data_IF_780565486449
#
_entry.id   IF_780565486449
#
_cell.length_a   1.000
_cell.length_b   1.000
_cell.length_c   1.000
_cell.angle_alpha   90.00
_cell.angle_beta   90.00
_cell.angle_gamma   90.00
#
_symmetry.space_group_name_H-M   'P 1'
#
loop_
_entity.id
_entity.type
_entity.pdbx_description
1 polymer ?
#
# COMPACT_ATOMS: atom_id res chain seq x y z
N UNK A 1 -21.98 9.11 -3.95
CA UNK A 1 -21.49 10.00 -3.96
C UNK A 1 -20.73 10.32 -4.93
N UNK A 2 -20.68 11.41 -6.06
CA UNK A 2 -19.58 11.83 -7.13
C UNK A 2 -18.21 11.91 -6.74
N UNK A 3 -17.33 11.43 -7.17
CA UNK A 3 -15.89 12.02 -6.62
C UNK A 3 -15.41 13.13 -6.69
N UNK A 4 -16.29 14.05 -7.51
CA UNK A 4 -16.53 15.56 -7.93
C UNK A 4 -16.53 15.97 -6.66
N UNK A 5 -17.29 15.81 -6.02
CA UNK A 5 -17.57 16.90 -4.18
C UNK A 5 -16.55 16.00 -3.26
N UNK A 6 -15.64 15.25 -3.46
CA UNK A 6 -14.83 14.84 -2.56
C UNK A 6 -13.83 15.79 -2.30
N UNK A 7 -14.02 16.98 -2.24
CA UNK A 7 -12.80 17.85 -2.43
C UNK A 7 -12.42 18.24 -0.84
N UNK A 8 -11.03 18.65 -0.50
CA UNK A 8 -11.04 19.23 0.34
C UNK A 8 -11.43 20.67 1.29
N UNK A 9 -12.05 20.98 0.82
CA UNK A 9 -13.19 22.18 0.75
C UNK A 9 -14.15 22.09 1.54
N UNK A 10 -15.03 21.26 0.59
CA UNK A 10 -16.47 20.26 1.03
C UNK A 10 -15.98 19.65 2.51
N UNK A 11 -15.11 18.88 2.39
CA UNK A 11 -14.75 17.70 3.41
C UNK A 11 -14.65 18.46 4.79
N UNK A 12 -13.72 19.71 4.65
CA UNK A 12 -13.28 20.28 5.93
C UNK A 12 -14.85 20.95 6.70
N UNK A 13 -15.64 22.01 5.30
CA UNK A 13 -16.79 22.47 5.90
C UNK A 13 -17.92 21.32 6.60
N UNK A 14 -17.88 20.26 6.40
CA UNK A 14 -18.72 19.07 6.57
C UNK A 14 -18.25 18.68 8.13
N UNK A 15 -16.66 18.26 8.23
CA UNK A 15 -16.41 17.92 9.79
C UNK A 15 -16.55 19.20 10.49
N UNK A 16 -16.51 20.39 10.05
CA UNK A 16 -16.79 21.66 11.06
C UNK A 16 -18.12 21.75 11.81
N UNK A 17 -18.83 21.41 10.87
CA UNK A 17 -20.05 20.97 11.50
C UNK A 17 -20.89 19.80 12.47
N UNK A 18 -20.14 19.01 11.98
CA UNK A 18 -20.29 17.93 13.09
C UNK A 18 -21.17 16.95 12.01
N UNK A 19 -20.99 17.02 10.98
CA UNK A 19 -21.89 16.02 9.74
C UNK A 19 -20.66 14.76 9.30
N UNK A 20 -20.83 13.52 9.17
CA UNK A 20 -20.30 13.07 8.61
C UNK A 20 -20.71 12.28 7.39
N UNK A 21 -19.80 12.59 6.40
CA UNK A 21 -20.35 12.59 4.97
C UNK A 21 -20.28 11.20 4.73
N UNK A 22 -20.49 11.07 3.52
CA UNK A 22 -20.86 9.23 3.06
C UNK A 22 -19.93 9.72 1.41
N UNK A 23 -18.65 10.00 1.83
CA UNK A 23 -17.97 10.09 0.54
C UNK A 23 -17.12 8.55 0.20
N UNK A 24 -17.37 8.30 -1.20
CA UNK A 24 -16.88 7.51 -2.07
C UNK A 24 -15.33 7.19 -1.47
N UNK A 25 -14.85 5.82 -1.92
CA UNK A 25 -13.68 4.87 -1.59
C UNK A 25 -12.68 5.82 -2.49
N UNK A 26 -11.39 6.01 -1.75
CA UNK A 26 -10.15 6.53 -2.81
C UNK A 26 -9.14 5.49 -2.26
N UNK A 27 -9.58 5.01 -3.48
CA UNK A 27 -7.89 3.80 -3.46
C UNK A 27 -6.36 4.52 -2.97
N UNK A 28 -5.75 4.07 -2.33
CA UNK A 28 -5.06 4.15 -1.27
C UNK A 28 -3.72 4.24 -2.78
N UNK A 29 -2.90 5.59 -2.99
CA UNK A 29 -1.86 5.82 -4.23
C UNK A 29 -0.78 5.29 -3.25
N UNK A 30 0.01 4.19 -4.05
CA UNK A 30 1.39 3.82 -3.70
C UNK A 30 2.21 5.12 -4.48
N UNK A 31 3.57 4.62 -3.94
CA UNK A 31 4.14 6.21 -4.31
C UNK A 31 4.96 5.75 -5.38
N UNK A 32 5.27 6.52 -6.04
CA UNK A 32 5.82 6.86 -7.51
C UNK A 32 7.41 5.95 -7.39
N UNK A 33 7.73 4.92 -8.15
CA UNK A 33 9.17 3.97 -8.18
C UNK A 33 8.26 2.52 -7.01
N UNK A 34 7.16 2.66 -6.82
CA UNK A 34 6.76 1.12 -5.89
C UNK A 34 5.87 0.64 -6.51
N UNK A 35 5.93 -0.52 -6.18
CA UNK A 35 4.94 -1.83 -6.81
C UNK A 35 3.92 -1.81 -5.88
N UNK A 36 2.56 -2.37 -6.21
CA UNK A 36 1.56 -2.31 -5.97
C UNK A 36 1.25 -3.41 -5.15
N UNK A 37 0.58 -3.57 -3.95
CA UNK A 37 0.15 -4.83 -3.31
C UNK A 37 0.09 -6.06 -3.86
N UNK A 38 -1.58 -5.46 -5.01
CA UNK A 38 -1.40 -6.72 -6.26
C UNK A 38 -0.36 -7.03 -6.69
N UNK A 39 0.24 -6.68 -7.11
CA UNK A 39 1.80 -7.05 -7.95
C UNK A 39 2.55 -8.05 -7.01
N UNK A 40 2.66 -8.10 -5.71
CA UNK A 40 3.19 -9.27 -5.09
C UNK A 40 2.28 -10.62 -5.20
N UNK A 41 3.53 -11.86 -5.37
CA UNK A 41 2.38 -13.03 -5.72
C UNK A 41 2.89 -13.27 -4.20
N UNK A 42 1.58 -14.01 -3.04
CA UNK A 42 1.84 -15.04 -2.10
C UNK A 42 1.83 -16.65 -2.40
N UNK A 43 3.34 -16.90 -1.86
CA UNK A 43 3.81 -18.16 -1.98
C UNK A 43 3.54 -18.79 -0.55
N UNK A 44 2.08 -19.45 -0.38
CA UNK A 44 1.31 -20.30 1.15
C UNK A 44 2.74 -21.56 1.36
N UNK A 45 3.22 -22.02 0.46
CA UNK A 45 4.06 -23.19 0.36
C UNK A 45 5.57 -23.03 1.66
N UNK A 46 5.85 -21.28 1.02
CA UNK A 46 7.39 -21.21 1.66
C UNK A 46 7.20 -19.78 2.43
N UNK A 47 6.24 -19.59 3.03
CA UNK A 47 5.34 -18.62 3.87
C UNK A 47 6.43 -16.91 3.45
N UNK A 48 6.20 -17.19 2.05
CA UNK A 48 7.16 -15.31 1.04
C UNK A 48 6.05 -15.08 0.05
N UNK A 49 6.50 -13.68 -0.23
CA UNK A 49 6.27 -13.16 -1.23
C UNK A 49 7.06 -13.10 -2.44
N UNK A 50 6.46 -12.80 -3.15
CA UNK A 50 7.48 -13.03 -5.20
C UNK A 50 7.04 -11.57 -5.21
N UNK A 51 8.42 -10.43 -5.72
CA UNK A 51 7.73 -9.25 -6.29
C UNK A 51 8.07 -9.19 -7.59
N UNK A 52 7.35 -8.41 -8.46
CA UNK A 52 6.98 -8.71 -9.71
C UNK A 52 8.35 -8.50 -10.61
N UNK A 53 9.48 -8.27 -9.80
CA UNK A 53 10.83 -8.61 -10.70
C UNK A 53 11.53 -10.02 -10.17
N UNK A 54 11.35 -10.93 -9.51
CA UNK A 54 11.29 -12.43 -9.52
C UNK A 54 11.96 -12.31 -8.32
N UNK A 55 11.83 -11.47 -7.21
CA UNK A 55 12.64 -11.45 -5.93
C UNK A 55 12.07 -11.81 -4.85
N UNK A 56 12.80 -12.56 -3.72
CA UNK A 56 11.60 -12.96 -2.77
C UNK A 56 11.78 -12.43 -1.78
N UNK A 57 10.36 -11.74 -0.62
CA UNK A 57 10.46 -11.41 0.08
C UNK A 57 10.41 -12.37 1.18
N UNK A 58 11.41 -12.31 2.22
CA UNK A 58 11.32 -13.30 3.10
C UNK A 58 10.54 -12.43 4.48
N UNK A 59 9.88 -13.65 5.14
CA UNK A 59 9.73 -13.22 6.41
C UNK A 59 10.98 -12.52 7.48
N UNK A 60 10.25 -11.23 8.11
CA UNK A 60 11.16 -10.25 8.89
C UNK A 60 10.48 -10.06 10.38
N UNK A 61 9.18 -10.05 10.65
CA UNK A 61 8.67 -9.98 12.23
C UNK A 61 7.43 -9.84 11.35
N UNK A 62 6.88 -10.09 13.32
CA UNK A 62 5.58 -9.53 13.27
C UNK A 62 4.98 -8.31 14.11
N UNK A 63 4.19 -7.14 13.81
CA UNK A 63 3.91 -6.24 14.18
C UNK A 63 3.55 -6.25 15.24
N UNK A 64 2.90 -5.36 16.30
CA UNK A 64 1.83 -5.26 17.69
C UNK A 64 0.54 -5.53 17.18
N UNK A 65 0.05 -5.50 15.86
CA UNK A 65 -1.05 -5.82 15.41
C UNK A 65 -1.46 -7.12 15.30
N UNK A 66 -0.60 -7.79 14.87
CA UNK A 66 -0.41 -9.03 14.46
C UNK A 66 0.01 -9.41 12.84
N UNK A 67 0.33 -8.53 12.25
CA UNK A 67 0.77 -8.50 11.04
C UNK A 67 1.74 -8.97 10.50
N UNK A 68 2.10 -10.14 9.66
CA UNK A 68 3.31 -10.49 9.59
C UNK A 68 3.92 -9.36 8.45
N UNK A 69 5.41 -8.90 8.40
CA UNK A 69 5.67 -7.92 7.32
C UNK A 69 7.13 -9.18 6.86
N UNK A 70 6.78 -8.72 5.24
CA UNK A 70 7.68 -9.63 4.81
C UNK A 70 8.44 -8.10 3.71
N UNK A 71 10.09 -8.59 3.95
CA UNK A 71 10.74 -7.31 3.65
C UNK A 71 12.09 -7.78 2.60
N UNK A 72 12.06 -6.88 1.43
CA UNK A 72 13.67 -7.42 0.41
C UNK A 72 14.84 -6.60 1.12
N UNK A 73 15.65 -7.08 0.92
CA UNK A 73 17.20 -6.73 1.54
C UNK A 73 17.05 -5.74 0.70
N UNK A 74 17.69 -4.52 0.91
CA UNK A 74 17.94 -2.72 0.85
C UNK A 74 19.05 -3.12 -0.30
N UNK A 75 19.93 -4.00 -0.50
CA UNK A 75 20.60 -3.74 -1.49
C UNK A 75 20.23 -4.41 -2.75
N UNK A 76 19.56 -5.58 -2.48
CA UNK A 76 18.68 -6.02 -4.20
C UNK A 76 17.89 -4.86 -4.71
N UNK A 77 16.95 -4.37 -4.21
CA UNK A 77 16.70 -2.93 -4.36
C UNK A 77 17.01 -2.29 -4.64
N UNK A 78 18.39 -1.32 -4.42
CA UNK A 78 19.39 -0.37 -4.63
C UNK A 78 19.73 -0.73 -5.82
N UNK A 79 19.53 -1.87 -6.44
CA UNK A 79 20.25 -2.35 -8.05
C UNK A 79 19.21 -2.52 -8.97
N UNK A 80 17.77 -2.04 -8.41
CA UNK A 80 16.71 -2.81 -9.03
C UNK A 80 16.34 -2.08 -10.06
N UNK A 81 16.14 -2.67 -11.37
CA UNK A 81 15.98 -1.39 -12.97
C UNK A 81 14.52 -1.05 -12.72
N UNK A 82 13.30 -1.21 -11.73
CA UNK A 82 12.51 -0.51 -11.23
C UNK A 82 12.47 0.82 -10.65
N UNK A 83 13.65 0.70 -10.13
CA UNK A 83 13.83 2.13 -9.12
C UNK A 83 14.45 3.22 -10.36
N UNK A 84 13.03 3.88 -11.21
CA UNK A 84 12.64 5.41 -11.86
C UNK A 84 13.09 6.15 -10.83
#
# INVERSE_FOLDING_TARGET
ADAAYKTPAITSYLFNKEITPALPYTRPRTKEGFFRKHDYVNDEHFDCYLCPSGETLKYSTTNKEGYREYKSPKQICATCSFLS
#
